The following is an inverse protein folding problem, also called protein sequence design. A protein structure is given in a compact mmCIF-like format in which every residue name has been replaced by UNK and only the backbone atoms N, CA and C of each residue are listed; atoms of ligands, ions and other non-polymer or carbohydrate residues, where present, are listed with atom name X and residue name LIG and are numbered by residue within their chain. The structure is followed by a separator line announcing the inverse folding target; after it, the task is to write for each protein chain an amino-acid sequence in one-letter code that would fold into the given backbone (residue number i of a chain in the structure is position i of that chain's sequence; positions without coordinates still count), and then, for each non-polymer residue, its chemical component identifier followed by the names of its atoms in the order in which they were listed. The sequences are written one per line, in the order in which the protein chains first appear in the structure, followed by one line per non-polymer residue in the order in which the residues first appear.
data_IF_523420604917
#
_entry.id   IF_523420604917
#
_cell.length_a   1.000
_cell.length_b   1.000
_cell.length_c   1.000
_cell.angle_alpha   90.00
_cell.angle_beta   90.00
_cell.angle_gamma   90.00
#
_symmetry.space_group_name_H-M   'P 1'
#
loop_
_entity.id
_entity.type
_entity.pdbx_description
1 polymer ?
#
# COMPACT_ATOMS: atom_id res chain seq x y z
N UNK A 1 22.94 -10.44 -23.15
CA UNK A 1 22.82 -11.98 -23.88
C UNK A 1 22.22 -12.83 -22.93
N UNK A 2 21.06 -13.37 -23.24
CA UNK A 2 20.42 -14.48 -22.32
C UNK A 2 21.39 -15.70 -22.30
N UNK A 3 21.74 -16.39 -21.05
CA UNK A 3 22.88 -17.59 -21.25
C UNK A 3 21.66 -19.17 -20.63
N UNK A 4 21.19 -20.01 -21.52
CA UNK A 4 20.78 -21.01 -21.00
C UNK A 4 21.94 -21.88 -20.84
N UNK A 5 22.39 -22.04 -18.98
CA UNK A 5 23.44 -23.39 -18.75
C UNK A 5 22.37 -24.56 -18.27
N UNK A 6 23.07 -25.90 -19.05
CA UNK A 6 22.75 -27.09 -19.20
C UNK A 6 23.07 -27.52 -18.03
N UNK A 7 22.82 -28.51 -17.03
CA UNK A 7 23.98 -29.26 -16.17
C UNK A 7 23.06 -30.46 -16.18
N UNK A 8 23.87 -31.72 -16.24
CA UNK A 8 23.64 -32.93 -16.24
C UNK A 8 24.66 -33.68 -14.52
N UNK A 9 23.34 -33.55 -13.53
CA UNK A 9 24.05 -34.31 -12.23
C UNK A 9 24.10 -35.87 -12.02
N UNK A 10 25.57 -35.94 -12.52
CA UNK A 10 25.85 -37.56 -12.15
C UNK A 10 26.54 -37.70 -10.68
N UNK A 11 25.91 -38.79 -10.58
CA UNK A 11 26.19 -39.16 -9.06
C UNK A 11 27.40 -40.44 -9.38
N UNK A 12 28.44 -40.53 -9.20
CA UNK A 12 28.85 -42.13 -9.33
C UNK A 12 28.55 -43.08 -8.41
N UNK A 13 28.67 -43.03 -6.99
CA UNK A 13 28.02 -43.48 -6.08
C UNK A 13 26.72 -44.06 -5.88
N UNK A 14 26.10 -43.16 -6.27
CA UNK A 14 24.50 -43.05 -5.34
C UNK A 14 23.64 -42.65 -6.83
N UNK A 15 23.61 -43.52 -7.75
CA UNK A 15 22.57 -42.74 -8.55
C UNK A 15 21.03 -42.18 -8.05
N UNK A 16 20.81 -42.51 -7.54
CA UNK A 16 19.09 -42.04 -6.29
C UNK A 16 18.99 -41.03 -5.33
N UNK A 17 20.33 -40.72 -5.01
CA UNK A 17 20.18 -39.18 -4.33
C UNK A 17 19.84 -38.41 -4.96
N UNK A 18 18.27 -37.77 -4.67
CA UNK A 18 18.72 -36.20 -5.64
C UNK A 18 19.29 -34.79 -4.67
N UNK A 19 19.09 -34.13 -5.48
CA UNK A 19 19.73 -32.72 -5.31
C UNK A 19 18.79 -32.04 -4.95
N UNK A 20 18.72 -31.40 -3.13
CA UNK A 20 17.78 -30.76 -3.43
C UNK A 20 17.83 -29.12 -2.90
N UNK A 21 19.68 -29.22 -3.40
CA UNK A 21 19.72 -26.93 -3.12
C UNK A 21 20.67 -27.20 -4.15
N UNK A 22 20.86 -25.89 -5.59
CA UNK A 22 22.05 -25.37 -6.07
C UNK A 22 22.28 -24.29 -5.58
N UNK A 23 23.42 -24.04 -5.61
CA UNK A 23 24.46 -22.70 -5.04
C UNK A 23 24.87 -22.00 -6.41
N UNK A 24 24.85 -21.31 -7.14
CA UNK A 24 25.50 -20.30 -7.96
C UNK A 24 26.18 -19.53 -7.83
N UNK A 25 27.59 -19.03 -8.19
CA UNK A 25 28.27 -17.66 -8.15
C UNK A 25 28.70 -17.47 -8.78
N UNK A 26 28.64 -16.20 -9.63
CA UNK A 26 29.79 -15.13 -10.56
C UNK A 26 29.92 -13.66 -9.65
N UNK A 27 30.56 -13.12 -10.92
CA UNK A 27 30.86 -12.34 -10.84
C UNK A 27 30.22 -10.95 -11.32
N UNK A 28 29.45 -9.62 -10.49
CA UNK A 28 28.92 -8.97 -11.37
C UNK A 28 29.33 -7.91 -11.72
N UNK A 29 28.82 -7.05 -12.29
CA UNK A 29 29.80 -6.11 -13.07
C UNK A 29 30.20 -4.93 -12.49
N UNK A 30 29.79 -5.08 -10.91
CA UNK A 30 31.00 -4.25 -9.73
C UNK A 30 32.21 -5.07 -9.49
N UNK A 31 32.19 -6.33 -9.91
CA UNK A 31 33.56 -7.19 -9.65
C UNK A 31 32.94 -7.82 -8.38
N UNK A 32 31.87 -8.04 -7.47
CA UNK A 32 31.51 -8.33 -6.47
C UNK A 32 30.81 -10.05 -7.05
N UNK A 33 31.22 -10.93 -6.10
CA UNK A 33 30.85 -12.40 -6.27
C UNK A 33 29.45 -12.81 -5.62
N UNK A 34 28.69 -12.73 -6.77
CA UNK A 34 27.21 -13.01 -6.16
C UNK A 34 27.25 -14.53 -5.83
N UNK A 35 26.24 -14.95 -4.97
CA UNK A 35 26.53 -16.17 -4.16
C UNK A 35 24.40 -16.46 -4.53
N UNK A 36 24.01 -17.25 -4.86
CA UNK A 36 22.67 -17.08 -5.10
C UNK A 36 22.15 -19.28 -5.42
N UNK A 37 20.87 -19.41 -5.47
CA UNK A 37 20.42 -20.28 -5.74
C UNK A 37 19.88 -20.80 -6.90
N UNK A 38 19.83 -19.65 -7.74
CA UNK A 38 19.34 -19.57 -8.97
C UNK A 38 20.86 -18.75 -10.23
N UNK A 39 20.53 -18.94 -11.27
CA UNK A 39 21.57 -18.08 -12.16
C UNK A 39 20.62 -17.13 -12.55
N UNK A 40 21.40 -16.28 -12.42
CA UNK A 40 20.88 -14.82 -13.50
C UNK A 40 20.53 -14.90 -14.87
N UNK A 41 19.37 -14.62 -14.86
CA UNK A 41 18.18 -14.96 -16.55
C UNK A 41 19.28 -14.19 -18.04
N UNK A 42 20.21 -13.44 -17.50
CA UNK A 42 20.99 -12.54 -18.17
C UNK A 42 21.94 -11.69 -17.99
N UNK A 43 23.22 -12.07 -18.61
CA UNK A 43 24.46 -11.00 -18.26
C UNK A 43 24.60 -9.64 -19.13
N UNK A 44 24.71 -8.39 -18.49
CA UNK A 44 24.99 -7.27 -18.93
C UNK A 44 26.22 -6.85 -19.62
N UNK A 45 27.43 -7.17 -18.75
CA UNK A 45 28.80 -6.78 -18.97
C UNK A 45 29.32 -7.49 -20.23
N UNK A 46 29.76 -7.10 -21.12
CA UNK A 46 30.74 -7.74 -22.44
C UNK A 46 32.17 -8.54 -21.84
N UNK A 47 32.30 -9.70 -22.88
CA UNK A 47 33.00 -10.13 -21.98
C UNK A 47 33.68 -11.55 -21.09
N UNK A 48 34.41 -12.16 -20.82
CA UNK A 48 34.42 -13.34 -19.90
C UNK A 48 33.90 -13.72 -18.71
N UNK A 49 32.82 -14.22 -19.17
CA UNK A 49 32.44 -14.56 -17.43
C UNK A 49 32.55 -15.76 -17.03
N UNK A 50 32.84 -16.38 -15.65
CA UNK A 50 32.25 -17.49 -15.14
C UNK A 50 31.48 -17.88 -14.16
N UNK A 51 30.75 -18.88 -14.30
CA UNK A 51 29.77 -19.64 -13.19
C UNK A 51 29.94 -20.92 -12.19
N UNK A 52 30.24 -20.87 -11.12
CA UNK A 52 30.30 -21.86 -10.69
C UNK A 52 29.09 -22.48 -10.06
N UNK A 53 28.87 -24.01 -9.98
CA UNK A 53 27.60 -24.46 -9.41
C UNK A 53 28.33 -25.16 -8.30
N UNK A 54 27.66 -25.10 -6.91
CA UNK A 54 27.84 -26.31 -6.48
C UNK A 54 25.84 -26.69 -6.05
N UNK A 55 26.07 -27.85 -6.07
CA UNK A 55 24.91 -29.22 -4.75
C UNK A 55 24.57 -29.25 -3.82
N UNK A 56 23.47 -29.83 -3.32
CA UNK A 56 23.39 -30.52 -1.82
C UNK A 56 22.74 -31.26 -1.96
N UNK A 57 22.95 -32.61 -1.60
CA UNK A 57 22.10 -33.84 -1.72
C UNK A 57 21.32 -34.04 -0.27
N UNK A 58 20.50 -34.82 -0.65
CA UNK A 58 19.17 -34.72 0.69
C UNK A 58 20.00 -35.08 2.10
N UNK A 59 21.17 -35.20 2.23
CA UNK A 59 21.82 -35.66 3.30
C UNK A 59 22.39 -34.26 4.02
N UNK A 60 22.61 -33.09 3.30
CA UNK A 60 22.69 -31.64 3.64
C UNK A 60 24.18 -31.63 3.14
N UNK A 61 25.36 -32.46 2.35
CA UNK A 61 26.15 -32.52 1.60
C UNK A 61 26.64 -31.75 0.78
N UNK A 62 27.10 -31.19 0.66
CA UNK A 62 27.52 -30.29 -1.18
C UNK A 62 28.86 -30.83 -1.71
N UNK A 63 28.33 -31.04 -3.14
CA UNK A 63 30.01 -31.06 -3.70
C UNK A 63 30.61 -30.02 -4.21
N UNK A 64 31.86 -30.82 -4.95
CA UNK A 64 32.74 -29.80 -5.44
C UNK A 64 31.91 -28.75 -5.90
N UNK A 65 32.60 -27.59 -6.43
CA UNK A 65 31.71 -26.17 -7.62
C UNK A 65 32.66 -27.01 -8.87
N UNK A 66 31.70 -26.94 -9.87
CA UNK A 66 31.70 -27.19 -11.31
C UNK A 66 31.71 -25.80 -11.37
N UNK A 67 32.96 -25.35 -12.83
CA UNK A 67 32.85 -23.97 -13.10
C UNK A 67 32.65 -24.21 -14.93
N UNK A 68 31.81 -23.23 -15.10
CA UNK A 68 31.51 -22.88 -16.58
C UNK A 68 32.17 -21.76 -17.00
N UNK A 69 32.91 -21.36 -17.76
CA UNK A 69 33.23 -20.11 -18.57
C UNK A 69 32.62 -19.92 -19.73
N UNK A 70 32.13 -18.88 -20.13
CA UNK A 70 31.61 -18.17 -21.59
C UNK A 70 31.80 -17.03 -21.17
N UNK A 71 31.65 -16.73 -22.91
CA UNK A 71 31.92 -14.94 -23.40
C UNK A 71 30.57 -14.71 -23.72
N UNK A 72 30.22 -12.84 -23.31
CA UNK A 72 29.31 -11.98 -23.39
C UNK A 72 29.57 -11.28 -24.45
N UNK A 73 29.24 -11.24 -25.71
CA UNK A 73 29.00 -10.78 -27.01
C UNK A 73 29.08 -9.01 -26.47
N UNK A 74 29.72 -7.84 -27.37
CA UNK A 74 29.61 -6.51 -27.51
C UNK A 74 28.15 -6.15 -27.86
N UNK A 75 27.47 -7.16 -28.43
CA UNK A 75 26.05 -6.88 -29.41
C UNK A 75 25.12 -6.61 -28.45
N UNK A 76 24.73 -5.46 -27.97
CA UNK A 76 23.65 -5.17 -26.74
C UNK A 76 22.40 -5.68 -26.90
N UNK A 77 21.62 -6.33 -27.19
CA UNK A 77 20.04 -6.72 -27.31
C UNK A 77 19.20 -6.17 -26.58
N UNK A 78 19.23 -5.87 -25.36
CA UNK A 78 18.90 -4.52 -24.77
C UNK A 78 19.96 -4.18 -23.59
N UNK A 79 19.36 -2.73 -22.99
CA UNK A 79 20.07 -2.45 -21.17
C UNK A 79 19.69 -3.41 -20.38
N UNK A 80 20.15 -3.47 -19.05
CA UNK A 80 19.76 -4.43 -18.05
C UNK A 80 18.42 -3.52 -17.83
N UNK A 81 17.90 -2.31 -17.49
CA UNK A 81 16.48 -1.86 -17.46
C UNK A 81 15.81 -2.07 -18.29
N UNK A 82 15.99 -2.02 -19.46
CA UNK A 82 15.06 -2.73 -19.96
C UNK A 82 14.87 -4.36 -20.02
N UNK A 83 15.63 -4.86 -20.38
CA UNK A 83 15.44 -6.32 -19.79
C UNK A 83 14.60 -6.75 -18.77
N UNK A 84 15.12 -5.80 -17.85
CA UNK A 84 14.31 -6.74 -15.95
C UNK A 84 12.72 -5.80 -16.19
N UNK A 85 12.31 -4.54 -17.23
CA UNK A 85 10.93 -3.73 -17.06
C UNK A 85 10.82 -4.97 -18.48
N UNK A 86 11.19 -5.57 -19.33
CA UNK A 86 10.32 -6.18 -20.28
C UNK A 86 10.21 -7.50 -19.69
N UNK A 87 10.75 -8.43 -18.25
CA UNK A 87 10.74 -9.60 -17.41
C UNK A 87 10.23 -9.74 -16.10
N UNK A 88 9.94 -8.47 -15.76
CA UNK A 88 9.50 -8.30 -14.76
C UNK A 88 7.78 -7.81 -14.72
N UNK A 89 6.84 -8.86 -13.81
CA UNK A 89 5.09 -8.03 -14.02
C UNK A 89 5.21 -7.42 -12.85
N UNK A 90 3.84 -6.38 -12.75
CA UNK A 90 3.10 -5.75 -12.06
C UNK A 90 3.46 -6.67 -10.48
N UNK A 91 3.78 -5.60 -9.37
CA UNK A 91 4.00 -6.25 -8.31
C UNK A 91 5.09 -6.91 -7.97
N UNK A 92 6.42 -7.24 -8.78
CA UNK A 92 7.41 -7.70 -8.50
C UNK A 92 8.81 -6.45 -7.93
N UNK A 93 9.52 -6.95 -7.65
CA UNK A 93 10.62 -6.34 -6.77
C UNK A 93 11.74 -6.26 -8.46
N UNK A 94 11.83 -4.97 -8.52
CA UNK A 94 12.77 -4.30 -8.95
C UNK A 94 13.89 -3.54 -8.31
N UNK A 95 15.04 -4.31 -8.08
CA UNK A 95 15.89 -3.97 -7.52
C UNK A 95 16.97 -2.90 -8.35
N UNK A 96 17.68 -1.57 -7.65
CA UNK A 96 17.93 -0.55 -8.18
C UNK A 96 19.95 -0.92 -8.34
N UNK A 97 19.90 -1.79 -8.89
CA UNK A 97 21.40 -2.16 -8.74
C UNK A 97 22.53 -1.07 -9.18
N UNK A 98 22.23 -0.30 -10.24
CA UNK A 98 22.84 1.17 -10.15
C UNK A 98 23.00 1.81 -8.98
N UNK A 99 22.54 1.67 -7.94
CA UNK A 99 22.82 2.52 -6.61
C UNK A 99 22.14 4.09 -7.05
N UNK A 100 21.01 4.05 -8.27
CA UNK A 100 20.93 5.58 -8.63
C UNK A 100 20.03 6.55 -7.16
N UNK A 101 20.44 7.60 -7.45
CA UNK A 101 20.06 8.42 -6.13
C UNK A 101 18.66 8.70 -6.23
N UNK A 102 17.32 7.78 -6.15
CA UNK A 102 16.32 8.22 -6.26
C UNK A 102 15.88 9.74 -5.74
N UNK A 103 16.08 10.18 -5.09
CA UNK A 103 16.05 11.35 -4.60
C UNK A 103 16.67 12.82 -5.50
N UNK A 104 17.35 12.12 -6.09
CA UNK A 104 18.14 13.06 -7.00
C UNK A 104 18.01 13.21 -8.38
N UNK A 105 16.82 12.11 -8.66
CA UNK A 105 15.85 12.47 -9.76
C UNK A 105 15.22 13.71 -10.20
N UNK A 106 15.04 13.87 -11.28
CA UNK A 106 14.41 15.00 -11.49
C UNK A 106 12.96 14.95 -11.26
N UNK A 107 11.78 16.06 -11.25
CA UNK A 107 10.56 16.06 -10.68
C UNK A 107 10.10 15.71 -12.33
N UNK A 108 8.96 15.08 -12.15
CA UNK A 108 8.47 15.56 -13.41
C UNK A 108 7.13 16.29 -13.23
N UNK A 109 6.88 16.74 -14.48
CA UNK A 109 5.56 17.52 -14.62
C UNK A 109 4.78 17.19 -14.34
N UNK A 110 3.97 17.03 -13.21
CA UNK A 110 2.61 17.15 -12.71
C UNK A 110 1.59 18.55 -12.32
N UNK A 111 0.52 18.16 -12.34
CA UNK A 111 -0.31 18.99 -12.37
C UNK A 111 -1.55 18.27 -11.26
N UNK A 112 -1.98 18.84 -10.50
CA UNK A 112 -3.28 18.16 -9.44
C UNK A 112 -4.16 19.19 -9.62
N UNK A 113 -5.68 18.62 -9.79
CA UNK A 113 -6.50 18.68 -10.10
C UNK A 113 -7.95 17.47 -9.17
N UNK A 114 -8.66 18.66 -9.31
CA UNK A 114 -9.70 18.16 -8.23
C UNK A 114 -10.67 18.41 -8.83
N UNK A 115 -11.19 17.18 -9.35
CA UNK A 115 -12.31 17.24 -9.98
C UNK A 115 -13.65 17.38 -10.12
N UNK A 116 -13.52 16.35 -8.87
CA UNK A 116 -15.06 16.42 -7.95
C UNK A 116 -14.72 16.75 -6.35
N UNK A 117 -15.67 17.36 -5.03
CA UNK A 117 -15.16 17.85 -3.59
C UNK A 117 -15.40 16.39 -3.78
N UNK A 118 -14.80 15.35 -2.82
CA UNK A 118 -15.18 14.37 -1.82
C UNK A 118 -14.48 14.77 -0.40
N UNK A 119 -15.54 14.91 0.66
CA UNK A 119 -15.07 14.77 2.04
C UNK A 119 -14.56 13.56 2.85
N UNK A 120 -13.51 13.74 3.49
CA UNK A 120 -12.99 12.25 3.67
C UNK A 120 -12.74 13.03 5.25
N UNK A 121 -13.41 11.68 5.93
CA UNK A 121 -13.63 11.57 7.55
C UNK A 121 -12.89 10.89 8.12
N UNK A 122 -11.87 11.12 8.67
CA UNK A 122 -10.68 9.79 9.24
C UNK A 122 -10.40 10.04 10.29
N UNK A 123 -10.52 9.03 11.07
CA UNK A 123 -10.75 8.55 12.25
C UNK A 123 -9.28 7.35 12.73
N UNK A 124 -7.99 7.89 12.86
CA UNK A 124 -7.17 7.18 12.87
C UNK A 124 -6.16 7.44 14.22
N UNK A 125 -6.52 8.25 15.05
CA UNK A 125 -6.41 8.80 16.12
C UNK A 125 -7.01 8.98 17.48
N UNK A 126 -7.19 8.36 18.47
CA UNK A 126 -5.49 7.52 19.00
C UNK A 126 -6.18 5.90 18.33
N UNK A 127 -4.70 5.52 17.28
CA UNK A 127 -4.69 4.44 16.88
C UNK A 127 -5.04 3.53 17.91
N UNK A 128 -4.37 3.40 19.02
CA UNK A 128 -4.42 2.76 20.52
C UNK A 128 -5.52 2.92 21.23
N UNK A 129 -6.81 2.12 21.43
CA UNK A 129 -7.49 2.57 21.96
C UNK A 129 -7.29 1.31 23.25
N UNK A 130 -7.23 2.21 24.33
CA UNK A 130 -7.14 1.78 25.81
C UNK A 130 -8.77 1.48 26.69
N UNK A 131 -9.39 2.35 26.18
CA UNK A 131 -11.01 2.12 27.03
C UNK A 131 -12.06 2.23 25.74
N UNK A 132 -13.26 1.87 25.97
CA UNK A 132 -14.70 2.55 25.32
C UNK A 132 -14.42 3.97 24.97
N UNK A 133 -15.05 4.35 24.42
CA UNK A 133 -15.07 6.20 23.87
C UNK A 133 -15.11 6.37 22.90
N UNK A 134 -16.21 7.47 22.33
CA UNK A 134 -16.06 8.66 21.13
C UNK A 134 -14.58 8.76 20.25
N UNK A 135 -14.19 7.79 19.11
CA UNK A 135 -13.07 8.10 18.65
C UNK A 135 -13.21 9.85 17.94
N UNK A 136 -14.02 9.74 16.97
CA UNK A 136 -14.55 10.43 16.01
C UNK A 136 -15.88 10.76 15.70
N UNK A 137 -16.33 12.02 15.33
CA UNK A 137 -18.03 12.37 14.58
C UNK A 137 -17.76 13.88 14.36
N UNK A 138 -18.34 13.84 13.00
CA UNK A 138 -18.31 15.39 12.38
C UNK A 138 -19.73 14.89 10.97
N UNK A 139 -20.29 16.12 10.96
CA UNK A 139 -21.40 15.56 9.30
C UNK A 139 -20.68 16.15 8.25
N UNK A 140 -21.16 15.60 7.28
CA UNK A 140 -20.68 15.22 6.22
C UNK A 140 -21.87 15.41 5.00
N UNK A 141 -21.48 15.98 3.65
CA UNK A 141 -22.73 16.00 2.83
C UNK A 141 -21.83 15.65 1.22
N UNK A 142 -22.97 15.45 0.86
CA UNK A 142 -22.11 15.14 -0.34
C UNK A 142 -21.56 13.52 -0.83
N UNK A 143 -21.03 13.49 -1.70
CA UNK A 143 -19.67 12.45 -1.74
C UNK A 143 -18.41 12.29 -0.22
N UNK A 144 -18.58 11.19 0.16
CA UNK A 144 -17.68 11.09 1.34
C UNK A 144 -17.17 9.74 1.38
N UNK A 145 -15.74 9.81 1.44
CA UNK A 145 -14.99 8.53 2.23
C UNK A 145 -14.75 8.51 3.60
N UNK A 146 -15.11 7.47 4.24
CA UNK A 146 -15.06 7.38 5.89
C UNK A 146 -13.66 6.51 6.04
N UNK A 147 -13.13 6.05 6.74
CA UNK A 147 -11.93 5.79 7.03
C UNK A 147 -11.63 5.53 8.42
N UNK A 148 -11.59 4.57 9.18
CA UNK A 148 -10.92 4.10 10.76
C UNK A 148 -9.51 2.79 10.43
N UNK A 149 -8.98 2.96 11.55
CA UNK A 149 -7.88 2.50 11.46
C UNK A 149 -7.50 2.10 13.09
N UNK A 150 -8.18 1.70 13.83
CA UNK A 150 -7.76 1.38 15.66
C UNK A 150 -7.30 0.00 15.93
N UNK A 151 -6.57 -0.30 16.88
CA UNK A 151 -6.30 -1.33 17.60
C UNK A 151 -6.84 -1.16 18.78
N UNK A 152 -7.30 -2.49 19.66
CA UNK A 152 -7.84 -2.85 20.86
C UNK A 152 -6.64 -2.99 21.85
N UNK A 153 -5.63 -1.81 22.53
CA UNK A 153 -4.90 -2.24 23.34
C UNK A 153 -5.00 -2.34 24.78
N UNK A 154 -6.65 -2.06 25.06
CA UNK A 154 -7.35 -2.59 26.25
C UNK A 154 -7.40 -3.66 26.68
N UNK A 155 -7.62 -4.16 27.94
CA UNK A 155 -7.79 -5.98 28.54
C UNK A 155 -8.98 -6.62 27.93
N UNK A 156 -10.30 -6.29 27.39
CA UNK A 156 -11.03 -6.74 27.09
C UNK A 156 -11.45 -6.18 26.08
N UNK A 157 -12.26 -7.38 25.58
CA UNK A 157 -12.42 -7.04 23.64
C UNK A 157 -13.84 -5.86 23.17
N UNK A 158 -13.11 -5.51 22.30
CA UNK A 158 -14.35 -4.21 21.70
C UNK A 158 -14.46 -4.11 20.59
N UNK A 159 -15.35 -3.54 20.18
CA UNK A 159 -16.44 -3.68 19.24
C UNK A 159 -15.79 -1.45 17.93
N UNK A 160 -15.31 -1.81 16.69
CA UNK A 160 -15.37 -0.55 16.30
C UNK A 160 -16.41 -0.27 15.59
N UNK A 161 -17.58 0.48 15.74
CA UNK A 161 -18.78 0.81 15.24
C UNK A 161 -18.57 2.21 14.28
N UNK A 162 -18.59 1.98 13.16
CA UNK A 162 -18.80 3.25 11.72
C UNK A 162 -20.69 3.31 11.64
N UNK A 163 -20.83 4.68 12.87
CA UNK A 163 -22.80 4.82 12.31
C UNK A 163 -22.97 5.96 12.09
N UNK A 164 -23.70 5.98 10.79
CA UNK A 164 -24.03 7.41 10.40
C UNK A 164 -25.69 7.43 11.92
N UNK A 165 -25.66 8.77 11.77
CA UNK A 165 -26.75 9.12 12.73
C UNK A 165 -27.34 10.29 12.17
N UNK A 166 -28.49 10.33 12.08
CA UNK A 166 -29.56 11.65 11.42
C UNK A 166 -29.85 12.57 12.38
N UNK A 167 -28.82 13.52 12.95
CA UNK A 167 -29.27 14.72 14.15
C UNK A 167 -29.55 15.93 13.42
N UNK A 168 -30.12 15.83 12.10
CA UNK A 168 -31.45 17.32 11.76
C UNK A 168 -32.82 16.82 12.14
N UNK A 169 -33.64 17.73 11.86
CA UNK A 169 -35.47 17.31 11.58
C UNK A 169 -35.44 17.39 10.40
N UNK A 170 -34.92 16.75 9.39
CA UNK A 170 -35.72 16.69 8.40
C UNK A 170 -35.14 14.76 8.26
N UNK A 171 -35.67 14.23 7.48
CA UNK A 171 -35.16 12.65 7.12
C UNK A 171 -33.57 13.15 5.83
N UNK A 172 -32.51 12.07 6.50
CA UNK A 172 -31.62 12.23 5.44
C UNK A 172 -31.36 10.57 4.70
N UNK A 173 -31.48 11.12 3.19
CA UNK A 173 -31.11 10.37 2.50
C UNK A 173 -29.51 10.00 2.16
N UNK A 174 -29.13 8.28 2.40
CA UNK A 174 -27.46 8.63 1.18
C UNK A 174 -27.02 7.05 1.16
N UNK A 175 -26.59 7.44 0.08
CA UNK A 175 -26.55 6.06 -0.90
C UNK A 175 -24.67 5.16 -0.17
N UNK A 176 -24.58 3.94 -0.75
CA UNK A 176 -23.45 3.21 0.21
C UNK A 176 -22.72 3.21 -1.02
N UNK A 177 -21.60 3.52 -1.43
CA UNK A 177 -19.99 3.09 -2.29
C UNK A 177 -19.79 2.07 -2.14
N UNK A 178 -18.33 2.11 -2.47
CA UNK A 178 -16.93 1.31 -2.63
C UNK A 178 -16.97 1.14 -0.80
N UNK A 179 -16.49 -0.44 -0.72
CA UNK A 179 -16.26 -0.50 0.89
C UNK A 179 -14.84 -1.46 0.64
N UNK A 180 -14.08 -1.38 1.80
CA UNK A 180 -13.08 -2.24 2.02
C UNK A 180 -12.95 -2.56 3.24
N UNK A 181 -13.02 -3.65 4.13
CA UNK A 181 -12.93 -4.08 5.64
C UNK A 181 -11.96 -5.15 5.59
N UNK A 182 -10.93 -4.59 6.53
CA UNK A 182 -9.60 -6.02 7.50
C UNK A 182 -9.73 -5.78 8.70
N UNK A 183 -9.39 -7.15 9.50
CA UNK A 183 -9.54 -7.58 10.81
C UNK A 183 -10.24 -7.85 11.00
N UNK A 184 -10.51 -8.58 12.53
CA UNK A 184 -9.25 -8.20 13.28
C UNK A 184 -7.82 -9.16 13.44
N UNK A 185 -6.72 -8.58 13.65
CA UNK A 185 -5.81 -8.96 12.93
C UNK A 185 -4.45 -8.22 14.09
N UNK A 186 -3.66 -9.09 14.25
CA UNK A 186 -2.52 -8.98 15.41
C UNK A 186 -0.82 -7.64 14.28
N UNK A 187 -1.21 -7.74 12.90
CA UNK A 187 -0.44 -7.47 12.07
C UNK A 187 -1.52 -6.30 11.57
N UNK A 188 -0.71 -4.50 11.89
CA UNK A 188 -1.40 -3.22 11.41
C UNK A 188 -1.35 -3.25 10.15
N UNK A 189 0.08 -3.56 9.47
CA UNK A 189 0.18 -3.78 8.32
C UNK A 189 -0.45 -4.92 7.32
N UNK A 190 -0.91 -5.63 7.67
CA UNK A 190 -1.37 -6.74 6.58
C UNK A 190 -2.80 -6.39 6.82
N UNK A 191 -3.52 -5.40 7.71
CA UNK A 191 -4.91 -4.97 8.11
C UNK A 191 -5.06 -4.17 6.77
N UNK A 192 -4.21 -3.08 6.84
CA UNK A 192 -3.79 -1.73 5.71
C UNK A 192 -3.83 -2.22 4.77
N UNK A 193 -3.03 -3.16 4.34
CA UNK A 193 -3.10 -4.25 2.88
C UNK A 193 -4.04 -4.48 2.61
N UNK A 194 -4.87 -5.47 3.20
CA UNK A 194 -6.02 -5.93 2.51
C UNK A 194 -7.34 -5.28 2.71
N UNK A 195 -7.61 -3.89 3.59
CA UNK A 195 -8.88 -3.39 3.43
C UNK A 195 -8.21 -2.38 2.10
N UNK A 196 -7.27 -2.04 1.40
CA UNK A 196 -7.16 -1.15 0.38
C UNK A 196 -7.32 -1.94 -0.68
N UNK A 197 -6.81 -3.41 -0.70
CA UNK A 197 -7.01 -4.48 -1.55
C UNK A 197 -8.74 -4.78 -1.85
N UNK A 198 -9.43 -5.11 -0.87
CA UNK A 198 -10.89 -5.43 -0.49
C UNK A 198 -11.97 -4.20 -1.06
N UNK A 199 -11.80 -2.41 -0.87
CA UNK A 199 -12.35 -1.47 -1.31
C UNK A 199 -11.67 -1.34 -3.15
N UNK A 200 -10.40 -1.62 -3.36
CA UNK A 200 -10.25 -1.52 -4.73
C UNK A 200 -10.69 -2.40 -5.77
N UNK A 201 -11.29 -3.56 -5.35
CA UNK A 201 -11.79 -4.81 -5.67
C UNK A 201 -13.07 -4.52 -5.42
N UNK A 202 -14.09 -3.39 -4.67
CA UNK A 202 -15.25 -3.89 -4.38
C UNK A 202 -15.74 -2.87 -5.63
N UNK A 203 -17.36 -3.68 -5.87
CA UNK A 203 -18.28 -2.86 -6.65
C UNK A 203 -18.73 -1.66 -5.81
N UNK A 204 -19.63 -0.89 -6.46
CA UNK A 204 -20.18 0.34 -6.44
C UNK A 204 -21.79 -0.32 -6.03
N UNK A 205 -22.02 -0.13 -4.36
CA UNK A 205 -23.26 -1.03 -3.81
C UNK A 205 -24.41 -0.35 -4.07
N UNK A 206 -24.48 1.59 -4.31
CA UNK A 206 -25.94 1.73 -5.21
C UNK A 206 -27.21 1.63 -3.72
N UNK A 207 -27.22 1.18 -2.66
CA UNK A 207 -27.88 1.13 -1.96
C UNK A 207 -28.41 2.20 -0.96
N UNK A 208 -29.89 2.73 -1.47
CA UNK A 208 -29.86 4.28 -0.62
C UNK A 208 -30.49 3.56 0.60
N UNK A 209 -30.36 4.43 1.40
CA UNK A 209 -30.97 4.69 2.91
C UNK A 209 -31.66 5.84 3.31
N UNK A 210 -32.56 5.98 3.77
CA UNK A 210 -33.31 7.43 4.26
C UNK A 210 -33.58 6.78 5.94
N UNK A 211 -32.36 7.73 6.99
CA UNK A 211 -32.85 7.72 7.85
C UNK A 211 -33.97 9.08 8.21
N UNK A 212 -34.91 8.87 8.97
CA UNK A 212 -35.75 9.48 10.00
C UNK A 212 -35.09 10.51 11.08
N UNK A 213 -35.57 11.59 11.41
CA UNK A 213 -34.67 12.57 12.47
C UNK A 213 -34.47 11.44 13.83
N UNK A 214 -33.69 11.39 14.32
CA UNK A 214 -32.86 10.85 15.38
C UNK A 214 -32.62 9.34 15.18
N UNK A 215 -32.86 8.82 13.78
CA UNK A 215 -32.31 7.26 13.04
C UNK A 215 -31.17 7.28 13.45
N UNK A 216 -30.42 5.94 13.62
CA UNK A 216 -29.00 5.19 13.42
C UNK A 216 -28.91 4.22 12.56
N UNK A 217 -28.18 4.13 11.24
CA UNK A 217 -27.29 2.87 10.65
C UNK A 217 -26.10 2.73 11.30
N UNK A 218 -25.82 1.67 10.89
CA UNK A 218 -24.64 0.48 11.46
C UNK A 218 -23.93 0.48 9.58
N UNK A 219 -22.97 1.69 9.17
CA UNK A 219 -22.24 1.46 8.34
C UNK A 219 -21.51 -0.17 8.01
N UNK A 220 -20.90 -0.04 8.74
CA UNK A 220 -19.49 -1.11 8.77
C UNK A 220 -20.84 -2.39 9.77
N UNK A 221 -22.11 -2.66 9.21
CA UNK A 221 -22.74 -4.03 9.97
C UNK A 221 -22.10 -5.53 9.30
N UNK A 222 -20.92 -5.34 8.33
CA UNK A 222 -20.36 -6.63 7.66
C UNK A 222 -19.32 -7.26 8.28
N UNK A 223 -18.53 -5.69 9.57
CA UNK A 223 -17.64 -6.09 10.41
C UNK A 223 -17.86 -5.96 11.89
N UNK A 224 -18.60 -6.96 12.25
CA UNK A 224 -18.91 -6.78 13.74
C UNK A 224 -18.49 -7.26 14.79
N UNK A 225 -17.65 -8.18 13.92
CA UNK A 225 -16.44 -9.25 14.93
C UNK A 225 -15.83 -8.17 15.99
N UNK A 226 -15.64 -9.34 17.33
CA UNK A 226 -15.33 -8.06 18.46
C UNK A 226 -13.72 -8.42 18.54
N UNK A 227 -13.06 -7.08 18.35
CA UNK A 227 -11.51 -7.06 18.38
C UNK A 227 -11.11 -7.62 19.36
N UNK A 228 -10.59 -8.84 19.60
CA UNK A 228 -9.58 -8.84 20.77
C UNK A 228 -8.34 -7.59 21.15
N UNK A 229 -7.85 -8.21 22.83
CA UNK A 229 -6.70 -7.08 23.04
C UNK A 229 -5.75 -7.48 21.53
N UNK A 230 -4.91 -6.65 21.49
CA UNK A 230 -3.91 -5.78 20.80
C UNK A 230 -3.95 -6.67 19.23
N UNK A 231 -5.37 -6.72 19.09
CA UNK A 231 -5.95 -7.07 17.46
C UNK A 231 -6.18 -5.23 17.00
N UNK A 232 -6.02 -5.42 15.61
CA UNK A 232 -6.36 -4.25 14.76
C UNK A 232 -7.95 -3.95 13.73
N UNK A 233 -8.86 -3.23 13.88
CA UNK A 233 -9.54 -3.71 12.65
C UNK A 233 -9.31 -1.78 11.93
N UNK A 234 -9.54 -2.65 10.39
CA UNK A 234 -9.89 -1.07 9.76
C UNK A 234 -10.55 -1.25 8.89
N UNK A 235 -11.20 0.04 8.08
CA UNK A 235 -12.38 0.11 7.14
C UNK A 235 -11.80 1.63 6.29
N UNK A 236 -12.54 1.07 4.99
CA UNK A 236 -12.48 2.28 4.38
C UNK A 236 -13.91 1.96 3.17
N UNK A 237 -14.17 3.26 2.70
CA UNK A 237 -15.88 3.03 2.60
C UNK A 237 -16.14 4.54 2.00
N UNK A 238 -16.74 4.61 1.09
CA UNK A 238 -17.69 5.72 0.19
C UNK A 238 -18.90 5.40 0.86
N UNK A 239 -19.93 6.83 0.82
CA UNK A 239 -21.28 7.56 0.75
C UNK A 239 -21.40 8.73 0.07
N UNK A 240 -22.82 8.69 -0.37
CA UNK A 240 -22.73 10.08 -1.40
C UNK A 240 -24.20 10.29 -0.45
N UNK A 241 -24.25 11.43 0.18
CA UNK A 241 -25.13 11.94 1.51
C UNK A 241 -25.91 13.41 0.60
N UNK A 242 -27.46 12.69 0.37
CA UNK A 242 -28.13 13.71 0.16
C UNK A 242 -28.84 14.74 1.48
N UNK A 243 -27.71 15.99 1.34
CA UNK A 243 -28.44 17.12 2.70
C UNK A 243 -27.03 16.75 3.86
N UNK A 244 -27.40 16.97 5.31
CA UNK A 244 -26.50 16.66 6.01
C UNK A 244 -26.25 15.46 6.52
N UNK A 245 -25.52 14.05 7.08
CA UNK A 245 -25.01 13.28 8.02
C UNK A 245 -24.13 13.73 8.91
N UNK A 246 -24.64 12.89 10.31
CA UNK A 246 -23.49 12.83 10.95
C UNK A 246 -22.95 11.33 11.12
N UNK A 247 -21.87 11.61 10.63
CA UNK A 247 -20.98 10.30 10.66
C UNK A 247 -20.12 9.92 12.60
N UNK A 248 -20.51 8.93 13.15
CA UNK A 248 -19.34 8.71 13.89
C UNK A 248 -19.04 7.38 14.02
N UNK A 249 -17.45 6.98 14.43
CA UNK A 249 -16.93 6.03 14.91
C UNK A 249 -16.40 5.88 16.24
N UNK A 250 -17.06 4.74 17.01
CA UNK A 250 -17.29 4.47 18.43
C UNK A 250 -16.49 3.32 18.68
N UNK A 251 -15.93 3.37 20.07
CA UNK A 251 -15.18 1.94 20.42
C UNK A 251 -16.07 1.67 21.42
N UNK A 252 -16.85 0.54 21.22
CA UNK A 252 -17.80 0.04 22.34
C UNK A 252 -17.31 -1.27 23.15
N UNK A 253 -17.71 -1.81 24.03
CA UNK A 253 -17.94 -2.77 24.77
C UNK A 253 -18.24 -4.04 23.84
N UNK A 254 -17.99 -5.26 23.75
CA UNK A 254 -18.23 -6.01 22.98
C UNK A 254 -19.91 -6.19 23.45
N UNK A 255 -20.74 -6.61 22.87
CA UNK A 255 -22.29 -6.70 22.89
C UNK A 255 -23.17 -6.13 22.91
N UNK A 256 -22.45 -4.47 23.34
CA UNK A 256 -23.30 -3.13 23.76
C UNK A 256 -24.00 -2.12 22.28
N UNK A 257 -25.18 -2.08 22.76
CA UNK A 257 -25.81 -1.15 21.02
C UNK A 257 -25.03 0.01 20.38
N UNK A 258 -24.88 -0.08 19.69
CA UNK A 258 -24.02 0.92 18.93
C UNK A 258 -24.77 2.13 18.84
N UNK A 259 -26.13 2.06 19.09
CA UNK A 259 -27.50 3.24 19.09
C UNK A 259 -26.67 3.96 21.00
N UNK A 260 -26.24 3.55 21.36
CA UNK A 260 -25.93 4.26 22.70
C UNK A 260 -24.59 4.77 22.78
N UNK A 261 -23.81 5.41 21.80
CA UNK A 261 -22.36 5.61 21.24
C UNK A 261 -22.33 7.34 21.95
N UNK A 262 -23.63 8.19 21.61
CA UNK A 262 -24.20 9.52 22.08
C UNK A 262 -23.78 10.05 23.18
N UNK A 263 -23.86 8.15 24.29
CA UNK A 263 -23.09 8.80 26.12
C UNK A 263 -21.75 8.35 25.96
N UNK A 264 -21.04 8.14 24.89
CA UNK A 264 -19.52 7.93 25.52
C UNK A 264 -18.77 8.88 25.59
N UNK A 265 -17.40 8.75 26.82
CA UNK A 265 -16.82 9.82 26.45
C UNK A 265 -15.92 10.16 25.23
N UNK A 266 -15.44 11.03 24.82
CA UNK A 266 -14.57 11.83 23.95
C UNK A 266 -13.04 11.21 24.14
N UNK A 267 -12.49 10.51 23.58
CA UNK A 267 -11.14 10.25 23.80
C UNK A 267 -10.13 10.81 22.96
N UNK A 268 -9.35 11.19 23.56
CA UNK A 268 -8.21 12.13 23.45
C UNK A 268 -7.57 11.65 22.06
N UNK A 269 -6.86 13.00 21.30
CA UNK A 269 -6.36 12.28 20.19
C UNK A 269 -4.81 12.48 20.27
N UNK A 270 -4.15 11.16 19.68
CA UNK A 270 -2.53 10.92 20.29
C UNK A 270 -1.66 11.11 19.00
N UNK A 271 -0.58 11.90 19.26
CA UNK A 271 -0.01 11.73 17.84
C UNK A 271 1.09 10.55 18.04
N UNK A 272 1.92 10.06 16.61
CA UNK A 272 1.51 10.85 15.35
C UNK A 272 0.46 10.83 14.46
N UNK A 273 -0.27 10.10 15.10
CA UNK A 273 -1.67 9.68 14.44
C UNK A 273 -2.81 10.52 13.92
N UNK A 274 -3.40 11.21 12.97
CA UNK A 274 -4.35 11.70 13.02
C UNK A 274 -5.77 11.76 12.63
N UNK A 275 -6.86 12.36 13.24
CA UNK A 275 -8.30 12.15 13.01
C UNK A 275 -8.63 13.54 12.11
N UNK A 276 -9.75 13.53 11.59
CA UNK A 276 -10.17 14.68 11.42
C UNK A 276 -10.96 14.74 9.98
N UNK A 277 -11.58 16.16 9.59
CA UNK A 277 -12.38 15.82 8.20
C UNK A 277 -11.55 16.54 7.34
N UNK A 278 -11.22 16.50 5.84
CA UNK A 278 -11.03 16.83 5.06
C UNK A 278 -11.43 17.45 3.88
N UNK A 279 -11.29 18.36 3.52
CA UNK A 279 -12.14 18.50 1.71
C UNK A 279 -11.23 18.12 1.03
N UNK A 280 -11.71 17.96 -0.10
CA UNK A 280 -10.95 17.34 -1.10
C UNK A 280 -10.19 16.80 -1.75
N UNK A 281 -10.11 15.26 -0.93
CA UNK A 281 -9.43 14.26 -0.20
C UNK A 281 -9.57 12.91 -1.59
N UNK A 282 -10.53 13.49 -3.02
CA UNK A 282 -9.80 12.71 -4.26
C UNK A 282 -9.43 13.70 -4.83
N UNK A 283 -8.79 13.81 -5.67
CA UNK A 283 -7.91 14.22 -6.95
C UNK A 283 -7.12 13.38 -8.17
N UNK A 284 -7.17 13.86 -8.71
CA UNK A 284 -6.21 13.54 -10.14
C UNK A 284 -5.10 14.21 -10.26
N UNK A 285 -3.98 13.68 -11.15
CA UNK A 285 -2.51 14.20 -10.91
C UNK A 285 -2.16 13.57 -12.16
N UNK A 286 -2.23 14.31 -13.36
CA UNK A 286 -2.23 14.85 -14.63
C UNK A 286 0.15 15.11 -14.65
N UNK A 287 0.53 13.74 -15.56
CA UNK A 287 1.94 13.69 -15.33
C UNK A 287 2.25 13.50 -17.01
N UNK A 288 3.47 14.21 -17.67
CA UNK A 288 3.71 14.51 -18.23
C UNK A 288 5.12 14.10 -18.41
N UNK A 289 5.60 13.38 -19.13
CA UNK A 289 6.84 12.82 -19.12
C UNK A 289 7.17 13.03 -20.90
N UNK A 290 8.41 13.82 -20.32
CA UNK A 290 8.69 14.66 -21.95
C UNK A 290 10.55 14.20 -21.95
N UNK A 291 10.97 13.13 -21.68
CA UNK A 291 12.33 12.91 -22.04
C UNK A 291 12.69 11.17 -22.06
N UNK A 292 13.78 11.26 -22.41
CA UNK A 292 14.10 9.70 -22.42
C UNK A 292 14.96 9.41 -20.43
N UNK A 293 14.95 10.58 -19.47
CA UNK A 293 15.47 10.63 -18.36
C UNK A 293 14.71 10.30 -17.27
N UNK A 294 14.91 9.68 -16.63
CA UNK A 294 14.38 8.59 -15.36
C UNK A 294 13.71 9.98 -14.51
N UNK A 295 12.37 10.37 -14.07
CA UNK A 295 12.03 11.34 -13.44
C UNK A 295 10.88 10.59 -12.05
N UNK A 296 10.85 11.40 -11.15
CA UNK A 296 10.45 11.21 -10.30
C UNK A 296 8.56 11.93 -9.76
N UNK A 297 7.99 11.37 -9.17
CA UNK A 297 6.56 12.32 -8.38
C UNK A 297 6.84 11.62 -7.08
N UNK A 298 6.64 12.31 -6.28
CA UNK A 298 6.61 12.22 -4.60
C UNK A 298 5.20 12.62 -4.40
N UNK A 299 4.68 11.39 -3.71
CA UNK A 299 3.00 11.18 -3.43
C UNK A 299 2.69 10.81 -1.70
N UNK A 300 2.42 11.99 -1.14
CA UNK A 300 2.51 11.58 0.31
C UNK A 300 3.52 12.83 1.11
N UNK A 301 3.95 12.29 2.19
CA UNK A 301 5.16 13.03 3.12
C UNK A 301 6.39 13.62 1.74
N UNK A 302 5.89 14.98 2.52
CA UNK A 302 7.12 16.07 1.71
C UNK A 302 8.50 15.22 1.92
N UNK A 303 9.42 15.39 0.91
CA UNK A 303 10.98 15.54 0.80
C UNK A 303 11.41 16.48 2.11
N UNK A 304 12.37 16.19 2.72
CA UNK A 304 12.74 16.83 3.68
C UNK A 304 13.89 18.01 2.98
N UNK A 305 13.36 18.17 1.90
CA UNK A 305 14.49 19.54 1.12
C UNK A 305 13.36 20.43 0.35
N UNK A 306 11.87 19.64 -0.42
CA UNK A 306 11.72 20.62 -1.45
C UNK A 306 10.20 20.99 -0.86
N UNK A 307 9.42 21.16 0.02
CA UNK A 307 8.12 21.95 0.19
C UNK A 307 7.57 22.22 1.88
N UNK A 308 6.15 23.25 1.13
CA UNK A 308 5.35 22.98 2.18
C UNK A 308 4.66 22.15 2.51
N UNK A 309 4.57 21.54 3.51
CA UNK A 309 3.86 20.68 4.22
C UNK A 309 2.37 20.27 3.29
N UNK A 310 1.52 21.14 3.30
CA UNK A 310 0.49 21.31 2.38
C UNK A 310 -0.20 21.46 1.06
N UNK A 311 1.39 21.08 0.53
CA UNK A 311 1.96 20.58 -1.67
C UNK A 311 1.21 19.29 -1.22
N UNK A 312 1.68 18.11 -0.19
CA UNK A 312 1.80 16.72 -0.22
C UNK A 312 0.98 16.04 1.12
N UNK A 313 0.38 17.02 1.88
CA UNK A 313 -0.99 16.16 2.36
C UNK A 313 -1.86 17.15 2.77
N UNK A 314 -2.90 16.70 3.03
CA UNK A 314 -4.15 17.11 2.78
C UNK A 314 -4.20 18.39 4.19
N UNK A 315 -4.82 18.89 4.65
CA UNK A 315 -4.95 19.75 5.44
C UNK A 315 -6.82 19.19 6.09
N UNK A 316 -7.28 20.11 7.13
CA UNK A 316 -8.05 19.66 7.71
C UNK A 316 -8.66 19.89 9.27
N UNK A 317 -9.74 19.63 9.66
CA UNK A 317 -9.98 19.95 11.06
C UNK A 317 -10.61 18.70 11.72
N UNK A 318 -9.93 18.72 13.12
CA UNK A 318 -10.55 17.56 14.31
C UNK A 318 -12.06 18.26 14.75
N UNK A 319 -13.03 18.11 14.52
CA UNK A 319 -14.28 18.34 14.14
C UNK A 319 -14.58 18.76 15.93
N UNK A 320 -13.81 17.17 16.70
CA UNK A 320 -14.35 17.72 18.26
C UNK A 320 -13.36 18.17 18.65
N UNK A 321 -12.47 18.89 18.63
CA UNK A 321 -11.56 19.85 19.24
C UNK A 321 -11.65 21.47 18.51
N UNK A 322 -11.99 21.44 17.27
CA UNK A 322 -11.87 23.15 16.64
C UNK A 322 -9.79 22.66 16.25
N UNK A 323 -9.03 21.98 16.32
CA UNK A 323 -7.75 22.18 16.06
C UNK A 323 -7.88 21.78 14.60
N UNK A 324 -6.88 22.35 13.91
CA UNK A 324 -6.10 22.07 12.16
C UNK A 324 -5.69 21.03 12.72
N UNK A 325 -5.19 19.90 11.48
CA UNK A 325 -4.99 19.13 11.20
C UNK A 325 -4.74 18.14 10.51
N UNK A 326 -3.49 17.52 10.03
CA UNK A 326 -3.14 17.17 9.00
C UNK A 326 -3.10 15.48 8.84
N UNK A 327 -3.93 15.09 7.39
CA UNK A 327 -3.78 13.59 7.14
C UNK A 327 -2.41 13.06 7.21
N UNK A 328 -1.38 12.89 8.10
CA UNK A 328 -0.10 12.21 8.25
C UNK A 328 0.15 10.76 7.45
N UNK A 329 0.29 10.88 6.18
CA UNK A 329 0.12 9.50 5.48
C UNK A 329 -1.02 9.76 4.56
N UNK A 330 -1.66 10.64 3.93
CA UNK A 330 -2.91 10.61 3.22
C UNK A 330 -3.63 9.02 3.56
N UNK A 331 -4.02 8.84 4.60
CA UNK A 331 -4.83 7.60 4.60
C UNK A 331 -6.47 7.70 4.28
N UNK A 332 -6.51 7.39 3.58
CA UNK A 332 -8.06 7.04 2.73
C UNK A 332 -8.42 8.45 1.59
N UNK A 333 -7.13 8.77 1.33
CA UNK A 333 -6.74 9.94 -0.08
C UNK A 333 -6.60 8.99 -1.25
N UNK A 334 -7.95 9.58 -2.05
CA UNK A 334 -7.59 9.23 -3.41
C UNK A 334 -6.94 9.33 -4.17
N UNK A 335 -5.75 9.12 -5.14
CA UNK A 335 -4.87 9.77 -5.67
C UNK A 335 -5.23 9.09 -7.46
N UNK A 336 -5.23 9.47 -8.54
CA UNK A 336 -5.53 9.39 -9.60
C UNK A 336 -4.85 9.42 -10.44
N UNK A 337 -3.64 8.86 -10.88
CA UNK A 337 -2.30 9.31 -11.80
C UNK A 337 -2.41 8.90 -13.06
N UNK A 338 -3.08 10.13 -13.94
CA UNK A 338 -2.82 9.98 -15.42
C UNK A 338 -1.02 10.40 -15.68
N UNK A 339 -0.63 9.15 -16.66
CA UNK A 339 0.69 9.08 -17.14
C UNK A 339 0.29 9.39 -18.31
N UNK A 340 0.93 10.30 -18.93
CA UNK A 340 1.54 10.65 -20.73
C UNK A 340 2.84 10.26 -21.09
N UNK A 341 3.21 9.31 -21.29
CA UNK A 341 4.56 8.97 -21.90
C UNK A 341 4.60 8.97 -23.10
N UNK A 342 6.03 9.54 -24.28
CA UNK A 342 5.61 9.63 -25.36
C UNK A 342 6.81 8.41 -25.89
N UNK A 343 7.52 7.86 -24.87
CA UNK A 343 8.62 6.40 -24.85
C UNK A 343 7.64 5.31 -24.36
N UNK A 344 8.17 3.97 -24.50
CA UNK A 344 8.20 2.83 -23.56
C UNK A 344 8.51 3.29 -22.04
N UNK A 345 7.90 3.36 -20.86
CA UNK A 345 8.19 3.86 -19.52
C UNK A 345 7.66 3.00 -18.90
N UNK A 346 8.80 2.16 -18.21
CA UNK A 346 8.15 1.93 -17.30
C UNK A 346 7.66 2.79 -15.76
N UNK A 347 6.91 2.11 -15.04
CA UNK A 347 6.42 2.91 -13.53
C UNK A 347 6.88 2.24 -12.68
N UNK A 348 7.49 2.15 -11.52
CA UNK A 348 8.20 1.83 -9.93
C UNK A 348 7.60 2.78 -8.98
N UNK A 349 7.30 2.15 -8.09
CA UNK A 349 6.93 2.45 -6.79
C UNK A 349 7.95 2.61 -5.67
N UNK A 350 8.15 3.32 -5.19
CA UNK A 350 9.49 3.64 -4.21
C UNK A 350 8.86 4.12 -2.75
N UNK A 351 9.23 3.31 -2.08
CA UNK A 351 8.89 3.74 -0.52
C UNK A 351 9.87 4.25 0.54
N UNK A 352 10.50 4.79 -0.44
CA UNK A 352 12.07 5.50 0.20
C UNK A 352 12.10 5.25 1.75
N UNK A 353 12.28 3.97 1.61
CA UNK A 353 13.30 3.26 3.00
C UNK A 353 12.46 2.81 4.07
N UNK A 354 10.96 3.26 4.10
CA UNK A 354 10.41 2.64 5.20
C UNK A 354 9.96 1.18 4.40
N UNK A 355 9.42 0.52 5.35
CA UNK A 355 8.92 -1.08 5.43
C UNK A 355 7.45 -0.38 4.62
N UNK A 356 6.84 -1.22 3.93
CA UNK A 356 5.76 -1.15 2.59
C UNK A 356 5.31 -2.44 2.31
N UNK A 357 3.90 -2.11 1.71
CA UNK A 357 3.31 -2.92 1.47
C UNK A 357 1.84 -2.45 1.03
N UNK A 358 1.36 -2.55 -0.16
CA UNK A 358 0.04 -2.18 -0.34
C UNK A 358 -0.65 -2.07 -1.86
N UNK A 359 -1.34 -1.46 -2.39
CA UNK A 359 -1.94 -1.85 -3.86
C UNK A 359 -2.60 -0.92 -4.05
N UNK A 360 -2.43 -0.96 -5.78
CA UNK A 360 -2.97 0.20 -6.17
C UNK A 360 -4.24 -0.68 -7.80
N UNK A 361 -5.05 -0.09 -8.49
CA UNK A 361 -5.37 -0.23 -9.45
C UNK A 361 -4.58 0.49 -10.81
N UNK A 362 -3.67 -0.84 -11.21
CA UNK A 362 -3.49 -0.35 -12.65
C UNK A 362 -3.98 -0.63 -14.10
N UNK A 363 -4.43 0.58 -14.92
CA UNK A 363 -5.52 0.32 -15.99
C UNK A 363 -6.42 -0.80 -15.47
N UNK A 364 -7.10 -0.30 -14.13
CA UNK A 364 -8.10 -1.22 -13.89
C UNK A 364 -7.85 -2.52 -13.32
N UNK A 365 -6.69 -2.76 -13.46
CA UNK A 365 -6.06 -4.52 -13.19
C UNK A 365 -5.39 -3.88 -11.54
N UNK A 366 -5.75 -4.77 -10.58
CA UNK A 366 -5.30 -4.57 -9.26
C UNK A 366 -3.46 -5.22 -9.55
N UNK A 367 -2.69 -4.46 -8.91
CA UNK A 367 -1.44 -4.47 -8.61
C UNK A 367 -1.29 -4.44 -7.18
N UNK A 368 -0.33 -5.26 -6.47
CA UNK A 368 -0.28 -5.54 -5.27
C UNK A 368 1.53 -5.02 -5.43
N UNK A 369 1.76 -4.51 -4.52
CA UNK A 369 3.05 -3.50 -4.54
C UNK A 369 3.20 -3.78 -3.13
N UNK A 370 4.08 -5.22 -2.55
CA UNK A 370 4.82 -6.28 -3.83
C UNK A 370 4.14 -7.52 -3.81
N UNK A 371 3.96 -8.09 -4.59
CA UNK A 371 2.90 -9.31 -4.50
C UNK A 371 4.29 -10.92 -3.32
N UNK A 372 5.02 -10.36 -3.16
CA UNK A 372 6.33 -11.35 -3.32
C UNK A 372 6.53 -11.65 -1.31
N UNK A 373 5.72 -9.59 -0.91
CA UNK A 373 6.16 -9.66 0.62
C UNK A 373 6.22 -8.43 0.89
N UNK A 374 7.02 -7.52 1.90
CA UNK A 374 7.46 -6.22 1.88
C UNK A 374 8.45 -5.79 1.38
N UNK A 375 8.46 -4.81 0.90
CA UNK A 375 9.95 -3.44 0.89
C UNK A 375 10.36 -3.28 1.87
N UNK A 376 11.52 -3.20 1.99
CA UNK A 376 12.66 -3.23 3.48
C UNK A 376 13.63 -2.28 3.41
N UNK A 377 14.06 -1.67 2.15
CA UNK A 377 14.91 -1.11 1.33
C UNK A 377 14.54 0.03 0.54
N UNK A 378 15.71 1.43 0.59
CA UNK A 378 15.60 2.20 -0.28
C UNK A 378 15.58 1.83 -1.58
N UNK A 379 16.42 0.62 -2.11
CA UNK A 379 16.75 -0.11 -3.12
C UNK A 379 16.12 -1.07 -3.92
N UNK A 380 15.01 -1.09 -3.22
CA UNK A 380 13.84 -1.85 -3.87
C UNK A 380 12.98 -1.32 -3.68
N UNK A 381 12.20 -1.18 -5.07
CA UNK A 381 11.13 -0.79 -6.09
C UNK A 381 9.78 -1.81 -6.17
N UNK A 382 8.73 -1.60 -6.42
CA UNK A 382 7.86 -2.42 -6.98
C UNK A 382 7.58 -1.65 -8.73
N UNK A 383 7.57 -2.95 -9.98
CA UNK A 383 6.99 -2.67 -10.86
C UNK A 383 5.58 -2.52 -11.09
N UNK A 384 4.95 -1.26 -11.21
CA UNK A 384 3.54 -0.64 -11.25
C UNK A 384 3.15 -0.95 -12.92
N UNK A 385 3.71 -0.71 -13.30
CA UNK A 385 3.26 -1.22 -15.14
C UNK A 385 4.33 -0.73 -16.02
#
# INVERSE_FOLDING_TARGET
ETVKIEYDLKNEVWEEIPAVNFNYSWIDQDGNTITKRGLPAAFFASGKHTVTLSVQDAFGQWSDEAELEFEVSDNVQATEAEYRFTNLNPGEIYLNIDKTNLNGLLAANAEKVTTQPVTLLDSNSPEKVNTPGLLYKDAVSGSATLHYHHLNNGQSPLNIYLIAHNETDQPVTFTLGKSGYAGPSLDPMQVGYIETQNYLKSAYNGTKITLKPGEMYLLNSAQTASISPNSLQSALMDIEVEGKLTVAVAAMSSGMDYKTYTTLPVLPSVEPQTRGTYANAAYDIYINLDGSDAQKIMLGYPDSFSGKLDDYLISGTDALTGAETYNKGNYGVIQRLHIKAAERTGILVNPRGAIFRGAILWNDQLCLLSATGQIKTTQESVVAG
#
